data_IF_021705700325
#
_entry.id   IF_021705700325
#
_cell.length_a   1.000
_cell.length_b   1.000
_cell.length_c   1.000
_cell.angle_alpha   90.00
_cell.angle_beta   90.00
_cell.angle_gamma   90.00
#
_symmetry.space_group_name_H-M   'P 1'
#
loop_
_entity.id
_entity.type
_entity.pdbx_description
1 polymer ?
#
# COMPACT_ATOMS: atom_id res chain seq x y z
N UNK A 1 -15.50 -18.16 -36.86
CA UNK A 1 -15.54 -19.03 -36.37
C UNK A 1 -17.08 -18.60 -35.56
N UNK A 2 -18.03 -18.67 -35.70
CA UNK A 2 -18.65 -17.21 -34.59
C UNK A 2 -19.71 -18.50 -33.66
N UNK A 3 -19.99 -19.88 -34.10
CA UNK A 3 -19.64 -21.01 -33.43
C UNK A 3 -19.46 -21.01 -31.56
N UNK A 4 -18.56 -20.60 -31.55
CA UNK A 4 -17.26 -20.71 -30.35
C UNK A 4 -18.12 -19.66 -29.58
N UNK A 5 -18.14 -18.21 -29.79
CA UNK A 5 -18.37 -17.12 -29.14
C UNK A 5 -18.73 -17.35 -27.84
N UNK A 6 -19.75 -18.00 -27.55
CA UNK A 6 -20.29 -18.21 -26.55
C UNK A 6 -19.59 -18.65 -25.34
N UNK A 7 -19.23 -20.26 -25.96
CA UNK A 7 -17.97 -20.81 -24.97
C UNK A 7 -17.01 -20.36 -24.82
N UNK A 8 -16.54 -19.57 -25.46
CA UNK A 8 -15.09 -18.80 -25.21
C UNK A 8 -15.35 -16.81 -23.98
N UNK A 9 -16.62 -16.75 -24.23
CA UNK A 9 -17.53 -15.59 -23.22
C UNK A 9 -17.45 -15.84 -22.00
N UNK A 10 -17.94 -17.46 -21.89
CA UNK A 10 -18.51 -17.91 -20.66
C UNK A 10 -16.93 -18.29 -20.01
N UNK A 11 -15.79 -19.01 -20.83
CA UNK A 11 -14.86 -19.54 -20.20
C UNK A 11 -13.92 -17.80 -19.99
N UNK A 12 -14.13 -16.98 -20.44
CA UNK A 12 -13.74 -15.57 -19.21
C UNK A 12 -14.45 -15.16 -18.58
N UNK A 13 -15.61 -14.68 -18.31
CA UNK A 13 -15.96 -14.26 -17.15
C UNK A 13 -15.53 -14.85 -15.92
N UNK A 14 -15.33 -16.56 -16.19
CA UNK A 14 -14.74 -16.99 -14.71
C UNK A 14 -13.22 -16.87 -14.33
N UNK A 15 -12.60 -16.43 -15.25
CA UNK A 15 -11.27 -15.75 -15.59
C UNK A 15 -10.73 -14.64 -15.47
N UNK A 16 -11.38 -13.83 -15.40
CA UNK A 16 -11.35 -11.98 -15.20
C UNK A 16 -10.52 -12.10 -14.37
N UNK A 17 -8.87 -12.40 -14.54
CA UNK A 17 -8.20 -11.62 -13.31
C UNK A 17 -8.09 -9.68 -13.37
N UNK A 18 -8.41 -9.86 -11.92
CA UNK A 18 -8.53 -8.46 -11.28
C UNK A 18 -7.64 -7.30 -12.06
N UNK A 19 -7.69 -6.44 -12.47
CA UNK A 19 -6.99 -5.67 -12.96
C UNK A 19 -6.32 -4.39 -11.99
N UNK A 20 -4.65 -4.43 -11.68
CA UNK A 20 -4.25 -3.84 -10.96
C UNK A 20 -4.62 -2.53 -11.26
N UNK A 21 -5.28 -1.43 -10.49
CA UNK A 21 -5.11 0.05 -10.58
C UNK A 21 -3.90 0.88 -11.21
N UNK A 22 -4.28 2.04 -11.35
CA UNK A 22 -3.01 2.70 -11.63
C UNK A 22 -1.82 2.87 -10.29
N UNK A 23 -3.09 3.37 -9.55
CA UNK A 23 -1.98 3.86 -7.83
C UNK A 23 -0.92 2.25 -7.73
N UNK A 24 -1.57 1.29 -8.30
CA UNK A 24 -0.81 0.19 -7.84
C UNK A 24 -0.04 -0.43 -8.49
N UNK A 25 -0.35 -0.19 -9.66
CA UNK A 25 0.80 -0.57 -10.91
C UNK A 25 2.15 0.86 -10.49
N UNK A 26 1.84 1.72 -10.35
CA UNK A 26 2.79 2.91 -10.11
C UNK A 26 3.89 2.24 -8.47
N UNK A 27 2.94 2.07 -7.80
CA UNK A 27 3.68 1.51 -6.43
C UNK A 27 4.53 -0.44 -7.02
N UNK A 28 3.79 -1.13 -7.46
CA UNK A 28 4.65 -1.93 -7.93
C UNK A 28 5.35 -1.88 -8.95
N UNK A 29 6.38 -0.78 -9.75
CA UNK A 29 7.01 -0.77 -10.73
C UNK A 29 8.32 -0.09 -9.42
N UNK A 30 7.79 0.88 -8.79
CA UNK A 30 9.11 1.33 -7.56
C UNK A 30 9.46 0.33 -7.06
N UNK A 31 8.66 -0.93 -6.85
CA UNK A 31 9.21 -2.08 -5.99
C UNK A 31 10.13 -3.28 -7.09
N UNK A 32 9.76 -3.34 -7.82
CA UNK A 32 10.35 -4.05 -8.93
C UNK A 32 11.71 -2.98 -9.53
N UNK A 33 11.85 -2.02 -9.63
CA UNK A 33 12.93 -1.45 -10.25
C UNK A 33 13.65 -1.33 -8.91
N UNK A 34 13.51 -0.96 -7.19
CA UNK A 34 14.31 -0.68 -6.34
C UNK A 34 14.14 -1.74 -5.13
N UNK A 35 13.57 -2.34 -5.92
CA UNK A 35 14.17 -4.01 -4.38
C UNK A 35 15.53 -4.14 -3.89
N UNK A 36 15.80 -4.43 -2.53
CA UNK A 36 14.67 -4.58 -1.66
C UNK A 36 14.38 -3.29 -1.33
N UNK A 37 13.11 -2.79 -1.05
CA UNK A 37 12.72 -1.26 -0.84
C UNK A 37 11.69 -1.43 0.76
N UNK A 38 11.71 -0.34 1.26
CA UNK A 38 10.59 -0.06 2.72
C UNK A 38 9.68 0.34 2.25
N UNK A 39 8.32 0.53 3.09
CA UNK A 39 7.22 1.15 2.78
C UNK A 39 7.35 2.77 2.54
N UNK A 40 7.95 3.07 3.60
CA UNK A 40 8.60 4.57 3.88
C UNK A 40 9.51 4.86 2.04
N UNK A 41 10.23 4.66 1.62
CA UNK A 41 10.74 4.44 0.69
C UNK A 41 9.86 4.73 -0.70
N UNK A 42 8.57 3.69 -0.73
CA UNK A 42 7.78 3.80 -1.99
C UNK A 42 6.92 5.12 -1.35
N UNK A 43 6.54 5.43 -0.35
CA UNK A 43 5.80 6.74 -0.19
C UNK A 43 6.35 7.79 -0.49
N UNK A 44 7.75 7.91 -0.04
CA UNK A 44 8.74 8.94 -0.91
C UNK A 44 8.84 9.40 -2.48
N UNK A 45 9.29 8.21 -3.30
CA UNK A 45 9.20 8.31 -4.18
C UNK A 45 7.46 8.23 -4.70
N UNK A 46 6.37 8.15 -4.06
CA UNK A 46 5.15 8.50 -4.92
C UNK A 46 4.63 9.77 -4.59
N UNK A 47 5.28 10.42 -3.09
CA UNK A 47 4.68 11.68 -2.29
C UNK A 47 2.93 11.42 -1.87
N UNK A 48 2.81 10.40 -1.34
CA UNK A 48 1.07 9.86 -1.55
C UNK A 48 1.89 8.71 -0.23
N UNK A 49 0.60 8.55 0.56
CA UNK A 49 0.14 7.10 1.32
C UNK A 49 0.74 5.79 0.35
N UNK A 50 0.78 5.18 0.54
CA UNK A 50 1.05 3.88 0.22
C UNK A 50 0.46 2.29 0.55
N UNK A 51 0.26 2.66 1.91
CA UNK A 51 -0.07 1.45 2.67
C UNK A 51 -1.32 0.35 2.25
N UNK A 52 -2.37 1.08 1.75
CA UNK A 52 -3.73 0.30 1.31
C UNK A 52 -2.89 -0.47 -0.03
N UNK A 53 -2.02 0.01 -0.89
CA UNK A 53 -1.59 -0.50 -1.65
C UNK A 53 -0.57 -1.87 -1.76
N UNK A 54 -0.27 -1.70 -1.12
CA UNK A 54 1.46 -2.79 -0.73
C UNK A 54 0.60 -4.10 0.28
N UNK A 55 -0.62 -3.46 0.81
CA UNK A 55 -1.14 -4.56 1.71
C UNK A 55 -1.92 -5.31 0.11
N UNK A 56 -2.86 -4.68 -0.59
CA UNK A 56 -3.02 -4.88 -1.90
C UNK A 56 -2.31 -5.58 -2.56
N UNK A 57 -1.43 -4.90 -2.86
CA UNK A 57 -0.17 -6.05 -3.65
C UNK A 57 0.64 -7.49 -3.36
N UNK A 58 0.46 -7.29 -1.55
CA UNK A 58 0.78 -8.62 -0.77
C UNK A 58 -0.64 -9.08 -0.64
N UNK A 59 -1.46 -9.46 -0.80
CA UNK A 59 -2.63 -10.05 -0.30
C UNK A 59 -2.61 -10.59 -2.08
N UNK A 60 -2.09 -10.11 -3.70
CA UNK A 60 -2.41 -10.06 -4.77
C UNK A 60 -0.72 -11.34 -4.95
N UNK A 61 -0.32 -11.41 -3.95
CA UNK A 61 0.96 -12.39 -3.90
C UNK A 61 2.06 -11.67 -4.88
N UNK A 62 1.85 -10.19 -4.93
CA UNK A 62 2.80 -10.36 -6.47
C UNK A 62 3.99 -9.60 -5.74
N UNK A 63 3.86 -9.25 -4.40
CA UNK A 63 4.77 -8.52 -3.78
C UNK A 63 4.62 -9.85 -2.41
N UNK A 64 6.19 -9.89 -1.60
CA UNK A 64 6.74 -10.03 -0.28
C UNK A 64 7.83 -9.43 0.76
N UNK A 65 7.53 -9.84 1.56
CA UNK A 65 8.43 -9.29 2.50
C UNK A 65 9.95 -10.24 2.22
N UNK A 66 10.82 -9.79 2.09
CA UNK A 66 12.37 -10.28 2.14
C UNK A 66 13.61 -9.49 2.79
N UNK A 67 12.98 -8.86 4.07
CA UNK A 67 13.43 -9.17 5.21
C UNK A 67 13.10 -7.65 6.10
N UNK A 68 14.11 -7.36 6.97
CA UNK A 68 14.38 -6.21 7.79
C UNK A 68 15.27 -5.49 7.13
N UNK A 69 14.80 -3.85 7.32
CA UNK A 69 16.26 -2.82 7.40
C UNK A 69 16.52 -2.61 9.04
N UNK A 70 18.13 -2.63 8.97
CA UNK A 70 18.58 -2.85 10.36
C UNK A 70 18.91 -1.27 10.41
N UNK A 71 17.64 -0.53 10.76
CA UNK A 71 17.71 1.15 11.08
C UNK A 71 16.49 1.18 12.38
N UNK A 72 16.23 2.05 13.12
CA UNK A 72 15.54 2.45 13.89
C UNK A 72 13.73 2.22 13.68
N UNK A 73 12.98 1.37 14.11
CA UNK A 73 11.84 0.75 13.97
C UNK A 73 11.85 -0.30 13.07
N UNK A 74 12.88 -0.94 12.45
CA UNK A 74 13.20 -2.45 11.87
C UNK A 74 11.82 -2.56 10.41
N UNK A 75 12.46 -1.56 9.82
CA UNK A 75 10.69 -1.67 9.02
C UNK A 75 11.33 -2.88 7.70
N UNK A 76 9.96 -3.64 7.58
CA UNK A 76 10.26 -4.87 6.77
C UNK A 76 10.58 -3.99 5.26
N UNK A 77 11.06 -4.95 4.26
CA UNK A 77 11.76 -4.62 3.19
C UNK A 77 10.78 -5.90 2.21
N UNK A 78 10.25 -5.03 0.98
CA UNK A 78 9.89 -5.75 0.25
C UNK A 78 10.54 -5.71 -1.18
N UNK A 79 9.76 -7.31 -2.05
CA UNK A 79 10.54 -7.38 -2.95
C UNK A 79 9.68 -8.14 -4.18
N UNK A 80 9.59 -8.23 -5.26
CA UNK A 80 8.69 -9.24 -6.09
C UNK A 80 8.73 -10.68 -6.19
N UNK A 81 8.03 -11.40 -6.67
CA UNK A 81 7.52 -12.28 -6.28
C UNK A 81 7.77 -13.71 -7.81
N UNK A 82 7.04 -14.67 -7.90
CA UNK A 82 7.64 -15.51 -8.99
C UNK A 82 6.19 -15.10 -9.75
N UNK A 83 5.05 -15.19 -8.60
CA UNK A 83 3.83 -14.48 -9.47
C UNK A 83 3.38 -13.55 -10.02
N UNK A 84 4.58 -12.51 -9.71
CA UNK A 84 4.80 -11.33 -10.65
C UNK A 84 5.53 -11.41 -11.86
N UNK A 85 6.67 -12.34 -12.13
CA UNK A 85 7.25 -12.62 -13.50
C UNK A 85 6.36 -13.36 -14.03
N UNK A 86 5.25 -14.79 -14.05
CA UNK A 86 4.16 -14.75 -14.46
C UNK A 86 2.74 -13.85 -15.10
N UNK A 87 2.97 -12.96 -13.71
CA UNK A 87 1.69 -12.04 -14.36
C UNK A 87 2.22 -11.26 -15.29
N UNK A 88 3.36 -10.70 -15.16
CA UNK A 88 3.65 -9.83 -16.65
C UNK A 88 4.33 -10.56 -17.81
N UNK A 89 4.39 -12.27 -17.72
CA UNK A 89 5.19 -12.89 -18.62
C UNK A 89 6.59 -12.57 -18.83
N UNK A 90 7.37 -12.28 -17.87
CA UNK A 90 8.90 -12.24 -17.83
C UNK A 90 9.40 -13.55 -17.59
N UNK A 91 10.47 -13.98 -17.44
CA UNK A 91 11.69 -14.87 -17.47
C UNK A 91 12.07 -15.03 -15.94
N UNK A 92 13.02 -13.47 -16.05
CA UNK A 92 13.45 -12.80 -15.13
C UNK A 92 13.20 -11.91 -14.93
N UNK A 93 13.38 -10.90 -13.83
CA UNK A 93 13.91 -9.64 -13.74
C UNK A 93 14.50 -8.80 -14.64
N UNK A 94 15.53 -9.44 -14.80
CA UNK A 94 16.86 -9.10 -15.75
C UNK A 94 16.28 -8.64 -17.02
N UNK A 95 14.91 -9.16 -17.59
CA UNK A 95 13.93 -8.79 -18.61
C UNK A 95 12.71 -7.69 -18.68
N UNK A 96 13.18 -6.55 -17.64
CA UNK A 96 12.45 -5.23 -17.01
C UNK A 96 13.13 -4.64 -18.00
N UNK A 97 12.54 -3.62 -18.76
CA UNK A 97 12.72 -2.43 -19.57
C UNK A 97 14.18 -2.00 -18.89
N UNK A 98 15.02 -1.34 -19.38
CA UNK A 98 16.04 -0.61 -18.78
C UNK A 98 15.55 1.06 -17.85
N UNK A 99 15.72 1.48 -17.10
CA UNK A 99 15.33 3.00 -16.06
C UNK A 99 15.78 3.91 -17.64
N UNK A 100 17.14 3.90 -18.14
CA UNK A 100 17.46 4.35 -19.10
C UNK A 100 17.10 5.05 -20.56
N UNK A 101 16.03 3.52 -20.73
CA UNK A 101 15.33 4.08 -21.97
C UNK A 101 13.86 4.58 -21.64
N UNK A 102 13.70 5.10 -20.20
CA UNK A 102 12.66 6.18 -20.42
C UNK A 102 13.16 7.26 -20.08
N UNK A 103 13.52 8.23 -21.01
CA UNK A 103 13.52 9.43 -20.83
C UNK A 103 12.58 10.67 -19.60
N UNK A 104 11.21 10.16 -19.84
CA UNK A 104 10.11 10.93 -19.40
C UNK A 104 10.74 10.47 -17.35
N UNK A 105 11.04 8.94 -17.30
CA UNK A 105 11.02 9.03 -16.06
C UNK A 105 12.47 9.03 -15.35
N UNK A 106 13.74 9.27 -15.72
CA UNK A 106 14.93 9.42 -15.65
C UNK A 106 14.93 10.94 -15.32
N UNK A 107 14.22 12.10 -15.68
CA UNK A 107 14.21 13.40 -14.81
C UNK A 107 13.29 13.20 -14.10
N UNK A 108 12.13 12.40 -13.19
CA UNK A 108 11.54 13.28 -12.21
C UNK A 108 11.72 12.20 -10.98
N UNK A 109 12.87 11.19 -11.34
CA UNK A 109 13.47 10.30 -9.85
C UNK A 109 14.52 11.34 -9.68
N UNK A 110 15.32 11.85 -10.42
CA UNK A 110 16.21 12.93 -10.03
C UNK A 110 16.03 13.96 -9.80
N UNK A 111 14.65 14.65 -9.69
CA UNK A 111 14.47 16.05 -9.18
C UNK A 111 13.81 16.56 -7.84
N UNK A 112 13.83 15.31 -7.31
CA UNK A 112 13.27 15.67 -5.79
C UNK A 112 13.77 15.36 -4.84
N UNK A 113 15.16 15.58 -4.54
CA UNK A 113 15.71 16.33 -3.38
C UNK A 113 16.47 17.14 -3.02
N UNK A 114 15.34 18.42 -2.70
CA UNK A 114 15.24 19.54 -2.23
C UNK A 114 15.26 19.49 -0.82
N UNK A 115 16.78 19.56 -0.48
CA UNK A 115 17.16 19.55 1.24
C UNK A 115 16.61 20.78 1.18
N UNK A 116 15.48 20.85 1.85
CA UNK A 116 15.00 21.93 2.72
C UNK A 116 16.09 21.87 4.60
N UNK A 117 16.62 22.70 4.44
CA UNK A 117 17.07 23.18 5.89
C UNK A 117 18.60 23.54 5.16
N UNK A 118 17.85 25.17 6.22
CA UNK A 118 18.49 26.45 6.85
C UNK A 118 20.07 27.06 6.39
N UNK A 119 19.24 28.30 6.02
CA UNK A 119 20.39 29.83 6.17
C UNK A 119 21.60 29.74 5.64
N UNK A 120 21.41 31.19 5.03
CA UNK A 120 22.07 32.45 5.17
C UNK A 120 21.35 33.22 4.00
N UNK A 121 21.27 34.55 5.15
CA UNK A 121 21.13 35.93 4.36
C UNK A 121 21.20 36.33 3.23
N UNK A 122 20.30 36.77 2.92
CA UNK A 122 20.14 38.06 2.12
C UNK A 122 18.95 39.08 2.30
N UNK A 123 19.11 40.42 2.81
CA UNK A 123 18.02 41.28 2.74
C UNK A 123 17.76 42.48 1.35
N UNK A 124 15.87 42.23 1.67
CA UNK A 124 15.66 43.20 0.26
C UNK A 124 14.84 42.67 -0.70
N UNK A 125 13.69 42.71 -0.32
CA UNK A 125 12.68 43.80 -1.44
C UNK A 125 11.25 43.18 -0.58
N UNK A 126 10.55 44.06 0.19
CA UNK A 126 9.44 44.06 -0.15
C UNK A 126 8.32 44.80 -0.93
N UNK A 127 7.33 44.61 -1.73
CA UNK A 127 6.59 45.26 -2.43
C UNK A 127 5.48 45.68 -1.62
N UNK A 128 5.41 46.86 -1.69
CA UNK A 128 4.89 48.12 -0.99
C UNK A 128 3.13 48.10 -1.36
N UNK A 129 2.20 47.83 -0.60
CA UNK A 129 0.92 47.90 -0.59
C UNK A 129 0.49 49.55 -0.90
N UNK A 130 -0.22 49.84 -2.03
CA UNK A 130 -0.82 50.84 -2.28
C UNK A 130 -2.33 50.85 -2.09
N UNK A 131 -2.93 51.20 -1.20
CA UNK A 131 -4.88 51.78 -0.94
C UNK A 131 -4.91 53.17 -1.50
N UNK A 132 -5.67 52.84 -2.25
CA UNK A 132 -6.89 54.54 -1.89
C UNK A 132 -8.34 53.76 -2.55
N UNK A 133 -9.35 54.07 -2.14
CA UNK A 133 -10.86 53.55 -1.83
C UNK A 133 -12.07 53.78 -3.06
N UNK A 134 -13.45 53.03 -2.58
CA UNK A 134 -13.86 53.67 -1.59
C UNK A 134 -15.09 52.34 -1.64
N UNK A 135 -16.17 52.21 -0.49
CA UNK A 135 -17.20 51.70 0.18
C UNK A 135 -18.47 52.53 -0.71
N UNK A 136 -19.05 51.37 -0.80
CA UNK A 136 -20.46 51.63 -1.48
C UNK A 136 -21.72 50.25 -0.44
N UNK A 137 -22.56 50.67 0.70
CA UNK A 137 -23.12 50.35 0.78
C UNK A 137 -24.75 49.81 0.36
N UNK A 138 -25.06 48.88 0.37
CA UNK A 138 -26.41 48.47 -0.11
C UNK A 138 -26.96 47.06 0.92
N UNK A 139 -28.23 47.28 1.76
CA UNK A 139 -28.89 46.48 2.27
C UNK A 139 -29.91 45.70 1.19
N UNK A 140 -30.64 44.60 2.05
CA UNK A 140 -31.83 44.20 2.12
C UNK A 140 -31.66 42.43 1.75
N UNK A 141 -32.47 41.98 1.86
CA UNK A 141 -33.41 41.86 3.10
C UNK A 141 -33.26 39.87 4.15
N UNK A 142 -33.42 39.92 5.05
CA UNK A 142 -33.94 38.52 5.79
C UNK A 142 -35.56 38.17 5.60
N UNK A 143 -35.29 37.20 4.70
CA UNK A 143 -36.43 36.48 4.58
C UNK A 143 -36.74 34.99 4.90
N UNK A 144 -37.42 34.12 6.08
CA UNK A 144 -37.77 32.98 6.63
C UNK A 144 -38.58 32.05 6.03
N UNK A 145 -38.18 31.33 6.15
CA UNK A 145 -39.44 29.74 6.77
C UNK A 145 -39.50 28.75 5.05
N UNK A 146 -38.86 27.43 5.51
CA UNK A 146 -39.93 26.17 5.40
C UNK A 146 -39.72 25.36 4.41
N UNK A 147 -39.42 23.96 4.96
CA UNK A 147 -40.41 22.61 4.62
C UNK A 147 -38.77 21.63 4.84
N UNK A 148 -38.86 20.87 6.19
CA UNK A 148 -40.03 20.10 6.63
C UNK A 148 -40.43 19.30 6.03
N UNK A 149 -39.42 17.63 6.61
CA UNK A 149 -40.29 16.72 6.15
C UNK A 149 -39.24 15.51 7.41
N UNK A 150 -39.88 15.00 8.03
CA UNK A 150 -39.87 14.13 9.44
C UNK A 150 -39.46 12.65 9.00
N UNK A 151 -39.33 11.99 9.70
CA UNK A 151 -39.65 10.37 10.31
C UNK A 151 -39.02 9.73 9.29
N UNK A 152 -38.51 8.29 10.05
CA UNK A 152 -38.56 7.65 11.28
C UNK A 152 -37.78 6.83 12.00
N UNK A 153 -37.61 6.48 13.14
CA UNK A 153 -37.10 5.41 13.65
C UNK A 153 -35.64 4.64 13.96
N UNK A 154 -35.25 3.97 14.66
CA UNK A 154 -35.62 3.42 16.38
C UNK A 154 -34.12 3.11 16.90
N UNK A 155 -34.43 3.89 18.18
CA UNK A 155 -34.32 3.04 19.64
C UNK A 155 -32.67 2.32 19.45
N UNK A 156 -32.02 1.80 20.35
CA UNK A 156 -32.08 2.07 21.47
C UNK A 156 -31.75 0.66 22.26
N UNK A 157 -30.91 0.36 22.71
CA UNK A 157 -30.19 -0.53 23.39
C UNK A 157 -30.76 -1.39 23.46
N UNK A 158 -29.95 -2.95 23.47
CA UNK A 158 -29.86 -3.91 24.31
C UNK A 158 -28.52 -5.37 23.67
N UNK A 159 -27.61 -4.90 24.29
CA UNK A 159 -27.13 -6.91 24.64
C UNK A 159 -26.02 -6.79 25.42
N UNK A 160 -26.41 -7.31 26.72
CA UNK A 160 -25.55 -7.98 27.38
C UNK A 160 -25.56 -10.01 26.89
N UNK A 161 -24.19 -9.47 26.38
CA UNK A 161 -23.66 -11.08 25.78
C UNK A 161 -23.00 -11.34 26.63
N UNK A 162 -23.16 -12.90 27.60
CA UNK A 162 -22.61 -14.02 28.02
C UNK A 162 -21.31 -14.26 27.99
N UNK A 163 -20.50 -14.27 28.73
CA UNK A 163 -19.08 -14.91 28.75
C UNK A 163 -19.21 -16.27 28.56
N UNK A 164 -19.50 -16.91 27.23
CA UNK A 164 -19.05 -18.32 27.73
C UNK A 164 -17.59 -19.13 27.31
N UNK A 165 -17.20 -19.74 28.03
CA UNK A 165 -15.75 -20.28 27.86
C UNK A 165 -15.90 -21.49 27.66
N UNK A 166 -15.68 -21.92 26.42
CA UNK A 166 -15.39 -23.72 25.83
C UNK A 166 -14.44 -24.22 25.67
N UNK A 167 -13.90 -24.65 27.51
CA UNK A 167 -13.06 -25.60 27.55
C UNK A 167 -13.15 -26.83 26.65
N UNK A 168 -12.69 -27.08 25.60
CA UNK A 168 -12.25 -28.03 24.80
C UNK A 168 -11.43 -28.84 25.33
N UNK A 169 -11.42 -29.84 26.22
CA UNK A 169 -10.29 -31.01 26.50
C UNK A 169 -9.83 -31.33 25.24
N UNK A 170 -8.59 -31.52 25.15
CA UNK A 170 -7.61 -32.28 24.73
C UNK A 170 -6.90 -33.31 25.32
N UNK A 171 -7.09 -34.85 25.52
CA UNK A 171 -6.39 -35.81 25.35
C UNK A 171 -4.89 -35.92 25.50
N UNK A 172 -4.52 -36.31 26.63
CA UNK A 172 -3.36 -37.61 26.73
C UNK A 172 -2.51 -37.48 25.33
N UNK A 173 -0.89 -36.51 25.79
CA UNK A 173 0.23 -38.06 25.70
C UNK A 173 1.51 -36.86 26.73
N UNK A 174 1.71 -37.53 27.83
CA UNK A 174 3.42 -37.81 28.25
C UNK A 174 2.93 -38.70 29.16
N UNK A 175 4.52 -39.04 29.93
CA UNK A 175 5.82 -39.31 28.85
C UNK A 175 6.03 -40.58 29.35
N UNK A 176 6.90 -40.98 28.06
CA UNK A 176 8.21 -42.47 28.15
C UNK A 176 9.25 -41.47 27.69
N UNK A 177 9.81 -41.71 28.99
CA UNK A 177 11.26 -41.41 29.26
C UNK A 177 12.17 -42.36 29.04
N UNK A 178 13.51 -42.03 28.23
CA UNK A 178 15.14 -42.70 29.23
C UNK A 178 15.67 -43.84 28.44
N UNK A 179 16.17 -43.89 27.58
CA UNK A 179 17.74 -43.94 27.70
C UNK A 179 19.05 -43.48 27.08
N UNK A 180 19.65 -42.72 27.67
CA UNK A 180 20.86 -43.43 27.60
C UNK A 180 21.81 -43.81 26.65
N UNK A 181 22.76 -42.62 25.98
CA UNK A 181 24.08 -43.07 26.60
C UNK A 181 24.63 -44.57 25.61
N UNK A 182 25.60 -43.87 24.58
CA UNK A 182 26.87 -44.86 24.21
C UNK A 182 27.43 -44.13 23.43
N UNK A 183 28.70 -43.68 23.35
CA UNK A 183 30.44 -44.12 22.88
C UNK A 183 30.12 -44.00 21.18
N UNK A 184 31.15 -43.57 20.48
CA UNK A 184 32.72 -43.42 21.47
C UNK A 184 33.83 -42.83 19.89
N UNK A 185 35.12 -42.33 20.15
CA UNK A 185 35.93 -42.65 19.92
C UNK A 185 36.68 -42.97 18.28
N UNK A 186 37.25 -42.35 17.85
CA UNK A 186 38.52 -42.41 16.93
C UNK A 186 38.81 -43.65 16.28
N UNK A 187 39.28 -43.61 14.94
CA UNK A 187 40.37 -44.62 14.31
C UNK A 187 40.68 -43.64 13.18
N UNK A 188 41.44 -43.05 12.21
CA UNK A 188 42.89 -43.03 12.20
C UNK A 188 43.44 -44.73 12.25
#
# INVERSE_FOLDING_TARGET
NSQYASYIKEFFKTKTKEKLSKPSLESLAIIAYKQPVTRADIELVRGVNSDGVVNHLLEKELIKIVGRKEVAGRPYLYGTTRLFLEYFGLKSLDDLPKLEEFPVLAEKVNNEYVTVDEDKDNEKDAPVIQQDDPIDSKTDEDGIIENGVSLSEADGADEKGTLENEQESQEDAQPVGMTQEIDAHKQS
#
